data_IF_716995989031
#
_entry.id   IF_716995989031
#
_cell.length_a   1.000
_cell.length_b   1.000
_cell.length_c   1.000
_cell.angle_alpha   90.00
_cell.angle_beta   90.00
_cell.angle_gamma   90.00
#
_symmetry.space_group_name_H-M   'P 1'
#
loop_
_entity.id
_entity.type
_entity.pdbx_description
1 polymer ?
#
# COMPACT_ATOMS: atom_id res chain seq x y z
N UNK A 1 -21.19 -44.59 -8.55
CA UNK A 1 -19.50 -44.21 -8.81
C UNK A 1 -19.19 -42.76 -9.31
N UNK A 2 -19.13 -42.06 -7.72
CA UNK A 2 -18.51 -40.38 -8.12
C UNK A 2 -17.54 -40.68 -8.90
N UNK A 3 -17.18 -40.02 -10.30
CA UNK A 3 -16.12 -39.82 -10.97
C UNK A 3 -15.35 -38.80 -9.72
N UNK A 4 -14.34 -39.18 -9.14
CA UNK A 4 -13.22 -38.04 -8.67
C UNK A 4 -12.96 -37.56 -10.56
N UNK A 5 -13.26 -36.21 -10.35
CA UNK A 5 -12.31 -35.13 -10.91
C UNK A 5 -11.16 -35.09 -10.44
N UNK A 6 -10.75 -35.69 -11.00
CA UNK A 6 -9.28 -35.76 -10.55
C UNK A 6 -8.33 -34.05 -11.20
N UNK A 7 -8.66 -32.84 -10.26
CA UNK A 7 -8.72 -31.52 -11.05
C UNK A 7 -6.52 -31.79 -10.70
N UNK A 8 -5.88 -31.83 -11.00
CA UNK A 8 -4.69 -31.58 -11.28
C UNK A 8 -4.22 -30.58 -10.96
N UNK A 9 -3.28 -30.43 -9.66
CA UNK A 9 -3.09 -29.85 -8.91
C UNK A 9 -2.26 -28.21 -9.46
N UNK A 10 -2.73 -27.21 -9.39
CA UNK A 10 -2.47 -26.07 -10.00
C UNK A 10 -1.25 -25.55 -9.16
N UNK A 11 -0.17 -25.99 -9.67
CA UNK A 11 1.37 -25.59 -8.79
C UNK A 11 1.72 -24.29 -8.60
N UNK A 12 1.15 -23.48 -9.75
CA UNK A 12 1.00 -22.06 -9.15
C UNK A 12 0.00 -22.00 -7.99
N UNK A 13 -1.40 -22.13 -7.74
CA UNK A 13 -1.99 -22.02 -6.83
C UNK A 13 -1.22 -22.57 -5.60
N UNK A 14 -0.80 -23.41 -5.35
CA UNK A 14 0.02 -24.62 -4.03
C UNK A 14 1.48 -23.69 -3.62
N UNK A 15 2.43 -23.07 -5.05
CA UNK A 15 3.23 -22.41 -4.79
C UNK A 15 3.05 -21.06 -3.34
N UNK A 16 1.97 -20.54 -4.38
CA UNK A 16 1.15 -19.07 -3.70
C UNK A 16 0.79 -19.24 -2.42
N UNK A 17 0.10 -19.98 -2.38
CA UNK A 17 -0.25 -20.69 -1.09
C UNK A 17 0.30 -21.25 0.10
N UNK A 18 1.90 -21.57 -0.16
CA UNK A 18 2.59 -22.31 0.73
C UNK A 18 3.16 -21.60 1.67
N UNK A 19 3.32 -22.01 2.65
CA UNK A 19 3.44 -21.25 4.36
C UNK A 19 4.67 -20.53 4.20
N UNK A 20 5.68 -20.90 3.13
CA UNK A 20 7.02 -20.26 3.12
C UNK A 20 7.44 -20.28 1.26
N UNK A 21 7.19 -19.00 1.59
CA UNK A 21 7.88 -18.38 0.05
C UNK A 21 9.22 -18.39 -0.09
N UNK A 22 10.33 -18.64 -2.00
CA UNK A 22 11.45 -18.72 -1.49
C UNK A 22 12.14 -17.43 -1.98
N UNK A 23 12.99 -16.70 -1.64
CA UNK A 23 13.50 -15.56 -1.35
C UNK A 23 13.14 -14.57 -2.39
N UNK A 24 13.18 -15.35 -3.96
CA UNK A 24 13.30 -14.35 -5.16
C UNK A 24 11.80 -14.21 -5.38
N UNK A 25 10.75 -15.61 -4.90
CA UNK A 25 9.64 -15.29 -5.38
C UNK A 25 9.32 -14.19 -4.28
N UNK A 26 9.54 -13.88 -2.98
CA UNK A 26 9.07 -12.59 -2.23
C UNK A 26 9.49 -11.65 -2.93
N UNK A 27 10.51 -11.50 -3.38
CA UNK A 27 11.38 -10.26 -3.74
C UNK A 27 10.41 -10.00 -5.12
N UNK A 28 9.89 -11.17 -5.78
CA UNK A 28 9.32 -10.77 -7.15
C UNK A 28 7.92 -10.31 -6.93
N UNK A 29 7.10 -10.61 -5.90
CA UNK A 29 5.92 -10.48 -5.69
C UNK A 29 5.99 -9.01 -4.45
N UNK A 30 6.59 -8.52 -4.26
CA UNK A 30 6.69 -7.10 -3.08
C UNK A 30 6.94 -6.11 -4.55
N UNK A 31 7.92 -6.49 -5.80
CA UNK A 31 8.41 -5.09 -6.49
C UNK A 31 7.41 -5.03 -7.54
N UNK A 32 7.13 -6.29 -8.03
CA UNK A 32 6.87 -6.65 -9.67
C UNK A 32 5.17 -5.23 -9.23
N UNK A 33 4.28 -5.44 -8.94
CA UNK A 33 3.17 -4.54 -8.13
C UNK A 33 3.49 -3.04 -8.18
N UNK A 34 4.48 -3.13 -7.88
CA UNK A 34 5.03 -1.28 -7.78
C UNK A 34 5.28 -0.41 -9.21
N UNK A 35 6.20 -1.81 -9.70
CA UNK A 35 6.49 -1.98 -11.40
C UNK A 35 5.44 -1.48 -12.39
N UNK A 36 4.62 -2.41 -11.98
CA UNK A 36 3.22 -2.37 -12.77
C UNK A 36 2.31 -1.03 -12.65
N UNK A 37 2.15 -0.42 -11.88
CA UNK A 37 1.81 0.97 -10.97
C UNK A 37 2.62 2.17 -11.45
N UNK A 38 3.81 2.16 -11.75
CA UNK A 38 4.24 3.02 -12.64
C UNK A 38 4.00 2.92 -14.39
N UNK A 39 4.20 1.70 -14.67
CA UNK A 39 3.63 1.29 -16.11
C UNK A 39 2.21 2.33 -15.86
N UNK A 40 1.33 1.78 -15.36
CA UNK A 40 -0.06 1.86 -15.68
C UNK A 40 -0.17 3.54 -15.44
N UNK A 41 0.73 4.20 -14.57
CA UNK A 41 0.70 5.82 -14.25
C UNK A 41 1.04 6.23 -15.72
N UNK A 42 2.18 5.97 -16.21
CA UNK A 42 2.37 6.38 -18.08
C UNK A 42 1.79 6.22 -18.60
N UNK A 43 1.41 4.85 -18.99
CA UNK A 43 0.42 4.46 -20.01
C UNK A 43 -1.33 4.63 -20.07
N UNK A 44 -1.73 4.92 -18.73
CA UNK A 44 -3.22 4.95 -18.64
C UNK A 44 -3.46 6.26 -17.90
N UNK A 45 -2.77 6.25 -16.86
CA UNK A 45 -3.79 7.02 -15.63
C UNK A 45 -2.84 8.75 -15.72
N UNK A 46 -2.01 9.21 -16.40
CA UNK A 46 -0.99 10.44 -16.47
C UNK A 46 -2.33 10.97 -17.64
N UNK A 47 -2.07 10.44 -19.19
CA UNK A 47 -2.38 10.63 -20.34
C UNK A 47 -4.30 10.76 -20.06
N UNK A 48 -4.71 10.05 -19.14
CA UNK A 48 -6.16 10.26 -19.00
C UNK A 48 -6.48 10.90 -18.34
N UNK A 49 -5.79 11.46 -16.82
CA UNK A 49 -5.94 12.21 -16.36
C UNK A 49 -5.95 13.94 -16.86
N UNK A 50 -4.43 14.45 -17.67
CA UNK A 50 -4.38 15.32 -18.82
C UNK A 50 -5.13 15.59 -19.67
N UNK A 51 -5.91 14.20 -20.26
CA UNK A 51 -7.30 14.54 -21.10
C UNK A 51 -8.57 15.26 -20.44
N UNK A 52 -8.42 14.96 -19.67
CA UNK A 52 -10.02 15.59 -19.24
C UNK A 52 -9.58 16.95 -18.06
N UNK A 53 -8.60 17.30 -18.07
CA UNK A 53 -8.01 18.28 -16.98
C UNK A 53 -8.43 18.44 -15.66
N UNK A 54 -7.23 17.12 -15.27
CA UNK A 54 -7.33 16.75 -14.05
C UNK A 54 -5.96 16.54 -13.01
N UNK A 55 -5.86 16.87 -11.94
CA UNK A 55 -4.58 16.66 -11.25
C UNK A 55 -3.98 15.41 -11.20
N UNK A 56 -2.51 14.96 -11.46
CA UNK A 56 -1.98 13.61 -11.57
C UNK A 56 -2.51 13.16 -10.42
N UNK A 57 -2.95 13.37 -9.13
CA UNK A 57 -3.57 12.82 -8.17
C UNK A 57 -4.25 11.52 -8.46
N UNK A 58 -5.00 12.11 -9.94
CA UNK A 58 -6.22 11.36 -9.98
C UNK A 58 -5.82 10.46 -10.90
N UNK A 59 -4.77 10.46 -11.61
CA UNK A 59 -3.85 9.53 -12.72
C UNK A 59 -3.06 8.17 -11.46
N UNK A 60 -2.61 9.13 -10.42
CA UNK A 60 -1.93 7.55 -9.41
C UNK A 60 -3.14 6.91 -9.01
N UNK A 61 -4.13 7.69 -8.76
CA UNK A 61 -5.18 6.76 -8.22
C UNK A 61 -6.02 5.94 -9.06
N UNK A 62 -6.18 6.27 -10.50
CA UNK A 62 -6.39 4.93 -11.28
C UNK A 62 -5.51 3.83 -11.79
N UNK A 63 -3.79 4.63 -11.87
CA UNK A 63 -3.35 3.40 -11.82
C UNK A 63 -3.24 2.56 -10.63
N UNK A 64 -2.92 2.62 -9.43
CA UNK A 64 -3.25 2.32 -8.50
C UNK A 64 -4.21 1.31 -8.14
N UNK A 65 -5.43 1.63 -8.76
CA UNK A 65 -6.78 0.67 -8.66
C UNK A 65 -6.62 -0.31 -9.93
N UNK A 66 -5.90 0.01 -11.00
CA UNK A 66 -5.61 -1.07 -12.25
C UNK A 66 -4.83 -2.08 -11.58
N UNK A 67 -4.06 -1.97 -10.54
CA UNK A 67 -3.07 -3.38 -10.14
C UNK A 67 -3.64 -4.00 -8.60
N UNK A 68 -4.09 -2.60 -7.91
CA UNK A 68 -4.67 -3.32 -6.48
C UNK A 68 -5.73 -4.07 -6.52
N UNK A 69 -6.42 -3.76 -7.40
CA UNK A 69 -7.55 -4.42 -7.55
C UNK A 69 -7.22 -6.15 -7.74
N UNK A 70 -6.81 -6.38 -9.08
CA UNK A 70 -6.33 -6.98 -9.56
C UNK A 70 -6.14 -8.14 -8.53
N UNK A 71 -4.87 -7.65 -7.70
CA UNK A 71 -4.55 -8.25 -6.53
C UNK A 71 -4.85 -8.66 -5.68
N UNK A 72 -6.03 -7.85 -4.93
CA UNK A 72 -7.31 -7.91 -3.85
C UNK A 72 -8.18 -9.77 -4.40
N UNK A 73 -8.27 -9.42 -5.87
CA UNK A 73 -9.27 -10.12 -6.69
C UNK A 73 -8.40 -11.87 -6.79
N UNK A 74 -6.95 -11.40 -7.15
CA UNK A 74 -6.33 -12.69 -6.96
C UNK A 74 -5.91 -13.73 -5.41
N UNK A 75 -6.22 -12.43 -4.62
CA UNK A 75 -6.04 -13.31 -3.15
C UNK A 75 -7.65 -13.94 -2.54
N UNK A 76 -8.79 -13.39 -3.09
CA UNK A 76 -10.01 -13.99 -3.11
C UNK A 76 -10.53 -15.40 -3.66
N UNK A 77 -9.86 -14.76 -5.12
CA UNK A 77 -9.45 -16.08 -6.06
C UNK A 77 -8.29 -17.06 -5.31
N UNK A 78 -7.46 -17.05 -5.03
CA UNK A 78 -6.27 -18.16 -4.06
C UNK A 78 -7.27 -18.69 -2.87
N UNK A 79 -8.52 -17.84 -2.17
CA UNK A 79 -9.04 -18.22 -1.06
C UNK A 79 -10.36 -19.50 -2.53
N UNK A 80 -10.94 -18.84 -2.86
CA UNK A 80 -11.84 -19.61 -4.28
C UNK A 80 -11.26 -21.09 -4.48
N UNK A 81 -10.16 -20.99 -4.63
CA UNK A 81 -9.02 -22.35 -4.82
C UNK A 81 -8.84 -23.00 -2.91
N UNK A 82 -8.92 -22.78 -2.37
CA UNK A 82 -8.58 -23.16 -1.11
C UNK A 82 -9.83 -23.67 -0.61
N UNK A 83 -11.09 -22.71 -0.67
CA UNK A 83 -11.91 -22.82 0.11
C UNK A 83 -13.50 -23.54 -0.35
N UNK A 84 -13.26 -23.24 -1.38
CA UNK A 84 -14.71 -23.48 -2.42
C UNK A 84 -15.13 -22.56 -2.51
N UNK A 85 -15.05 -20.69 -2.33
CA UNK A 85 -15.73 -20.40 -2.35
C UNK A 85 -15.09 -18.77 -1.94
N UNK A 86 -15.17 -17.52 -2.30
CA UNK A 86 -14.56 -16.11 -1.87
C UNK A 86 -14.14 -16.07 -0.87
N UNK A 87 -13.30 -16.14 -0.32
CA UNK A 87 -12.43 -15.60 1.26
C UNK A 87 -10.99 -15.10 1.36
N UNK A 88 -10.95 -14.68 2.51
CA UNK A 88 -9.55 -14.41 2.50
C UNK A 88 -9.63 -15.43 3.67
N UNK A 89 -9.49 -16.57 4.21
CA UNK A 89 -9.30 -17.94 5.05
C UNK A 89 -8.81 -18.47 4.74
N UNK A 90 -7.16 -18.75 5.75
CA UNK A 90 -6.62 -19.68 4.81
C UNK A 90 -5.38 -18.80 3.69
N UNK A 91 -5.96 -17.65 3.29
CA UNK A 91 -5.16 -17.31 2.26
C UNK A 91 -4.32 -15.68 3.14
N UNK A 92 -4.67 -15.35 4.20
CA UNK A 92 -4.53 -14.19 4.80
C UNK A 92 -4.06 -14.61 6.26
N UNK A 93 -2.77 -14.35 6.83
CA UNK A 93 -2.51 -14.62 8.23
C UNK A 93 -2.45 -13.29 8.58
N UNK A 94 -2.07 -13.37 10.44
CA UNK A 94 -2.12 -12.48 11.60
C UNK A 94 -4.10 -11.70 11.47
N UNK A 95 -4.68 -12.69 11.16
CA UNK A 95 -6.32 -12.16 11.05
C UNK A 95 -6.79 -12.51 12.25
N UNK A 96 -6.21 -13.20 13.24
CA UNK A 96 -7.16 -13.86 14.08
C UNK A 96 -7.14 -13.00 15.43
N UNK A 97 -6.74 -11.58 15.59
CA UNK A 97 -7.36 -11.02 16.23
C UNK A 97 -6.41 -11.15 17.56
N UNK A 98 -5.45 -11.34 17.96
CA UNK A 98 -5.04 -11.93 19.31
C UNK A 98 -4.97 -10.38 20.19
N UNK A 99 -4.85 -9.36 19.85
CA UNK A 99 -5.19 -8.10 20.76
C UNK A 99 -6.55 -7.49 21.14
N UNK A 100 -6.59 -7.04 22.10
CA UNK A 100 -8.19 -6.55 22.71
C UNK A 100 -8.07 -5.12 22.32
N UNK A 101 -9.51 -4.80 21.79
CA UNK A 101 -10.09 -3.69 21.24
C UNK A 101 -9.18 -2.03 21.93
N UNK A 102 -9.59 -2.41 23.35
CA UNK A 102 -8.19 -1.53 24.00
C UNK A 102 -6.93 -1.51 23.86
N UNK A 103 -6.18 -2.59 24.26
CA UNK A 103 -5.03 -2.74 24.16
C UNK A 103 -4.47 -2.32 22.59
N UNK A 104 -5.08 -2.71 21.33
CA UNK A 104 -4.97 -2.18 19.80
C UNK A 104 -5.05 -0.83 19.64
N UNK A 105 -6.55 -0.08 20.08
CA UNK A 105 -6.14 1.50 19.97
C UNK A 105 -5.71 1.71 20.80
N UNK A 106 -4.71 1.57 21.63
CA UNK A 106 -3.51 2.36 22.58
C UNK A 106 -2.54 2.19 22.19
N UNK A 107 -2.06 1.05 21.10
CA UNK A 107 -0.80 0.76 19.75
C UNK A 107 -1.13 1.51 19.40
N UNK A 108 -2.28 1.44 18.20
CA UNK A 108 -2.46 2.21 16.80
C UNK A 108 -2.31 3.85 17.15
N UNK A 109 -2.65 4.49 18.07
CA UNK A 109 -2.87 6.10 18.63
C UNK A 109 -1.27 6.36 18.26
N UNK A 110 -0.41 6.12 19.29
CA UNK A 110 1.32 6.38 19.24
C UNK A 110 2.03 5.54 17.69
N UNK A 111 1.52 4.94 17.14
CA UNK A 111 1.83 4.54 16.02
C UNK A 111 1.76 5.39 14.76
N UNK A 112 0.67 5.77 14.69
CA UNK A 112 -0.31 7.27 13.74
C UNK A 112 0.87 8.43 14.54
N UNK A 113 0.99 8.41 15.47
CA UNK A 113 2.07 9.71 16.23
C UNK A 113 3.23 9.90 15.47
N UNK A 114 3.89 8.19 15.56
CA UNK A 114 4.99 8.16 15.12
C UNK A 114 5.02 8.09 13.39
N UNK A 115 4.21 7.72 12.51
CA UNK A 115 4.13 7.58 11.15
C UNK A 115 4.02 9.04 11.19
N UNK A 116 3.16 10.00 11.40
CA UNK A 116 3.30 11.22 11.09
C UNK A 116 4.78 12.31 11.74
N UNK A 117 4.85 12.65 12.57
CA UNK A 117 6.00 13.34 13.26
C UNK A 117 7.24 12.68 12.68
N UNK A 118 7.26 11.51 12.47
CA UNK A 118 8.91 11.24 12.02
C UNK A 118 8.83 11.23 10.35
N UNK A 119 7.22 11.09 9.58
CA UNK A 119 7.30 11.44 8.43
C UNK A 119 7.51 12.71 7.73
N UNK A 120 7.11 14.29 8.61
CA UNK A 120 7.36 15.17 8.34
C UNK A 120 8.82 15.56 9.15
N UNK A 121 8.96 15.19 9.99
CA UNK A 121 10.27 15.44 10.33
C UNK A 121 11.39 14.58 9.66
N UNK A 122 11.33 13.73 8.64
CA UNK A 122 12.63 13.82 7.74
C UNK A 122 11.98 13.86 5.85
N UNK A 123 11.54 14.84 6.14
CA UNK A 123 11.16 16.01 4.85
C UNK A 123 12.56 15.92 4.34
N UNK A 124 13.30 16.77 4.92
CA UNK A 124 14.82 17.42 4.64
C UNK A 124 15.65 15.85 4.01
N UNK A 125 15.62 14.83 4.61
CA UNK A 125 16.42 13.60 3.65
C UNK A 125 15.75 13.07 2.56
N UNK A 126 14.45 13.59 2.01
CA UNK A 126 13.03 13.17 1.02
C UNK A 126 13.71 14.06 -0.22
N UNK A 127 13.88 15.27 0.59
CA UNK A 127 14.54 16.71 -0.21
C UNK A 127 15.61 16.32 -1.01
N UNK A 128 16.92 16.30 0.16
CA UNK A 128 18.22 15.55 -0.73
C UNK A 128 18.06 14.30 -1.30
N UNK A 129 17.40 13.52 -1.21
CA UNK A 129 17.35 12.13 -2.02
C UNK A 129 16.76 12.48 -3.41
N UNK A 130 15.32 13.36 -3.19
CA UNK A 130 14.99 13.47 -4.41
C UNK A 130 15.95 14.22 -5.69
N UNK A 131 17.09 14.53 -5.59
CA UNK A 131 18.27 14.92 -6.39
C UNK A 131 18.76 14.02 -6.85
N UNK A 132 18.40 12.53 -6.79
CA UNK A 132 19.06 11.63 -7.20
C UNK A 132 18.31 11.36 -8.17
N UNK A 133 17.34 11.56 -8.43
CA UNK A 133 15.88 10.79 -9.14
C UNK A 133 15.76 12.24 -10.16
N UNK A 134 16.53 12.63 -10.48
CA UNK A 134 15.47 14.08 -11.40
C UNK A 134 15.43 13.62 -13.09
N UNK A 135 16.14 12.36 -13.46
CA UNK A 135 15.52 11.48 -14.97
C UNK A 135 14.45 10.94 -15.03
N UNK A 136 13.77 10.57 -13.80
CA UNK A 136 12.38 9.75 -13.53
C UNK A 136 11.28 10.67 -14.17
N UNK A 137 10.73 10.47 -15.08
CA UNK A 137 9.77 11.75 -15.95
C UNK A 137 8.74 12.54 -14.80
N UNK A 138 8.33 11.48 -13.24
CA UNK A 138 7.42 11.77 -12.65
C UNK A 138 7.70 12.74 -11.59
N UNK A 139 8.62 12.53 -11.16
CA UNK A 139 9.95 13.50 -9.98
C UNK A 139 9.86 14.91 -9.66
N UNK A 140 9.45 15.28 -11.11
CA UNK A 140 9.04 16.56 -11.00
C UNK A 140 7.57 17.47 -10.70
N UNK A 141 6.94 16.56 -10.11
CA UNK A 141 5.29 17.09 -9.72
C UNK A 141 5.37 18.20 -8.45
N UNK A 142 6.53 18.97 -8.60
CA UNK A 142 6.11 19.93 -8.07
C UNK A 142 7.45 20.40 -6.01
N UNK A 143 7.09 21.06 -5.76
CA UNK A 143 7.79 21.35 -4.45
C UNK A 143 7.57 21.56 -3.33
N UNK A 144 6.02 21.97 -3.40
CA UNK A 144 5.22 21.28 -1.95
C UNK A 144 4.50 20.20 -2.30
N UNK A 145 4.05 19.88 -0.87
CA UNK A 145 2.66 18.28 -0.85
C UNK A 145 1.41 18.47 -1.41
N UNK A 146 1.11 19.83 -2.19
CA UNK A 146 -0.22 20.30 -2.23
C UNK A 146 0.07 21.00 -3.93
N UNK A 147 1.96 20.97 -4.46
CA UNK A 147 1.68 21.84 -5.95
C UNK A 147 1.38 20.78 -7.07
N UNK A 148 0.97 19.43 -6.96
CA UNK A 148 0.27 19.02 -7.78
C UNK A 148 -1.30 19.28 -8.27
N UNK A 149 -1.63 20.22 -7.30
CA UNK A 149 -2.98 21.04 -6.95
C UNK A 149 -3.32 21.73 -7.84
N UNK A 150 -1.94 22.43 -7.97
CA UNK A 150 -1.57 23.89 -7.86
C UNK A 150 -2.40 24.68 -9.75
N UNK A 151 -2.63 25.51 -9.93
CA UNK A 151 -3.13 25.77 -11.14
C UNK A 151 -4.72 24.97 -11.45
N UNK A 152 -5.35 24.28 -10.49
CA UNK A 152 -7.11 23.50 -11.10
C UNK A 152 -7.68 24.72 -10.43
N UNK A 153 -8.84 24.84 -10.99
CA UNK A 153 -9.97 25.13 -10.26
C UNK A 153 -10.83 24.65 -8.63
N UNK A 154 -10.80 25.43 -8.02
CA UNK A 154 -11.25 24.83 -6.53
C UNK A 154 -12.47 23.67 -7.02
N UNK A 155 -13.03 23.72 -7.90
CA UNK A 155 -14.16 22.61 -8.30
C UNK A 155 -13.17 21.47 -8.44
N UNK A 156 -12.35 21.48 -9.79
CA UNK A 156 -11.40 20.40 -10.14
C UNK A 156 -11.05 19.43 -8.65
N UNK A 157 -9.74 20.69 -8.20
CA UNK A 157 -9.40 20.05 -6.85
C UNK A 157 -10.56 19.16 -5.62
N UNK A 158 -11.43 19.96 -5.67
CA UNK A 158 -12.45 19.37 -4.41
C UNK A 158 -12.82 17.64 -5.43
N UNK A 159 -13.56 17.94 -6.76
CA UNK A 159 -13.56 17.20 -7.49
C UNK A 159 -12.35 15.91 -7.04
N UNK A 160 -11.36 15.81 -7.44
CA UNK A 160 -10.35 14.82 -7.27
C UNK A 160 -10.22 14.43 -6.48
N UNK A 161 -10.54 15.45 -5.03
CA UNK A 161 -10.07 14.55 -3.43
C UNK A 161 -11.04 14.12 -3.35
N UNK A 162 -12.38 14.45 -3.47
CA UNK A 162 -13.62 13.62 -3.43
C UNK A 162 -13.44 12.38 -3.47
N UNK A 163 -13.06 11.88 -5.05
CA UNK A 163 -12.77 11.03 -5.92
C UNK A 163 -11.21 9.77 -5.15
N UNK A 164 -10.59 10.69 -4.53
CA UNK A 164 -9.05 10.11 -4.59
C UNK A 164 -9.34 9.48 -2.92
N UNK A 165 -9.78 10.18 -2.29
CA UNK A 165 -9.80 10.11 -0.72
C UNK A 165 -10.54 8.90 -0.04
N UNK A 166 -11.81 8.14 -0.50
CA UNK A 166 -12.27 7.14 -0.06
C UNK A 166 -11.00 5.63 -1.03
N UNK A 167 -10.56 6.30 -2.25
CA UNK A 167 -9.70 5.03 -2.82
C UNK A 167 -7.84 5.11 -2.41
N UNK A 168 -7.44 6.08 -2.08
CA UNK A 168 -5.70 6.55 -1.63
C UNK A 168 -5.63 6.42 -0.51
N UNK A 169 -7.04 7.25 0.65
CA UNK A 169 -7.18 7.19 1.74
C UNK A 169 -7.25 6.20 2.55
N UNK A 170 -7.77 5.69 2.28
CA UNK A 170 -8.47 4.07 2.94
C UNK A 170 -8.14 2.48 2.15
N UNK A 171 -8.88 2.52 1.24
CA UNK A 171 -9.32 1.34 0.14
C UNK A 171 -8.04 0.88 -0.11
N UNK A 172 -7.16 1.70 -1.00
CA UNK A 172 -5.72 1.22 -1.96
C UNK A 172 -4.65 0.98 -0.47
N UNK A 173 -4.66 1.45 0.25
CA UNK A 173 -3.55 1.18 1.66
C UNK A 173 -3.99 -0.23 2.31
N UNK A 174 -5.89 -0.42 2.64
CA UNK A 174 -6.20 -1.43 2.75
C UNK A 174 -5.58 -2.61 1.85
N UNK A 175 -5.98 -2.41 0.81
CA UNK A 175 -5.62 -3.60 0.08
C UNK A 175 -3.95 -3.71 0.18
N UNK A 176 -2.95 -2.90 -0.11
CA UNK A 176 -2.28 -3.21 0.90
C UNK A 176 -1.57 -3.65 1.96
N UNK A 177 -2.13 -3.61 3.16
CA UNK A 177 -2.11 -3.93 4.16
C UNK A 177 -2.39 -5.94 3.98
N UNK A 178 -3.76 -5.59 3.48
CA UNK A 178 -3.62 -6.99 3.03
C UNK A 178 -2.86 -8.12 2.53
N UNK A 179 -2.28 -7.65 1.07
CA UNK A 179 -1.06 -8.36 0.40
C UNK A 179 -0.01 -7.82 1.48
N UNK A 180 0.65 -7.03 2.03
CA UNK A 180 2.03 -7.32 2.22
C UNK A 180 2.11 -7.85 3.75
N UNK A 181 1.45 -7.53 4.40
CA UNK A 181 1.17 -7.41 5.43
C UNK A 181 0.61 -9.11 6.34
N UNK A 182 -0.68 -9.06 5.43
CA UNK A 182 -1.60 -10.56 5.62
C UNK A 182 -1.29 -11.66 4.86
N UNK A 183 -0.64 -11.23 3.47
CA UNK A 183 0.02 -12.70 2.84
C UNK A 183 1.11 -12.59 2.91
N UNK A 184 2.00 -11.47 2.28
CA UNK A 184 3.60 -11.60 1.75
C UNK A 184 4.07 -11.89 3.10
N UNK A 185 4.06 -10.79 4.51
CA UNK A 185 5.08 -11.04 5.69
C UNK A 185 5.14 -12.47 6.15
N UNK A 186 3.83 -12.81 6.89
CA UNK A 186 3.79 -14.47 7.40
C UNK A 186 4.85 -15.51 6.27
N UNK A 187 4.95 -15.30 5.08
CA UNK A 187 5.46 -15.94 3.87
C UNK A 187 7.28 -16.15 4.12
N UNK A 188 7.40 -15.11 4.44
CA UNK A 188 9.07 -14.68 4.93
C UNK A 188 9.14 -14.79 6.32
N UNK A 189 8.69 -15.24 7.20
CA UNK A 189 8.74 -15.36 8.91
C UNK A 189 9.28 -16.16 9.36
N UNK A 190 10.01 -16.97 8.63
CA UNK A 190 10.77 -17.91 8.62
C UNK A 190 12.69 -17.22 9.12
N UNK A 191 12.61 -16.29 8.44
CA UNK A 191 13.40 -15.19 8.77
C UNK A 191 13.92 -14.70 9.94
N UNK A 192 12.56 -14.93 10.56
CA UNK A 192 12.72 -14.44 12.12
C UNK A 192 12.60 -13.06 12.17
N UNK A 193 13.16 -12.41 13.26
CA UNK A 193 13.36 -10.92 13.24
C UNK A 193 13.57 -10.16 12.08
N UNK A 194 14.80 -10.91 10.90
CA UNK A 194 14.85 -10.07 9.76
C UNK A 194 13.60 -10.26 8.78
N UNK A 195 12.30 -11.03 9.08
CA UNK A 195 11.23 -11.11 8.75
C UNK A 195 10.57 -9.15 8.12
N UNK A 196 10.40 -8.74 9.11
CA UNK A 196 9.41 -7.43 9.22
C UNK A 196 10.60 -6.42 8.37
N UNK A 197 12.08 -6.46 9.02
CA UNK A 197 12.95 -5.61 8.28
C UNK A 197 13.01 -5.71 6.95
N UNK A 198 13.19 -6.93 6.23
CA UNK A 198 13.29 -7.27 4.67
C UNK A 198 11.37 -6.87 4.14
N UNK A 199 10.51 -7.30 4.94
CA UNK A 199 9.18 -6.44 4.50
C UNK A 199 8.94 -5.27 4.13
N UNK A 200 9.78 -4.74 5.56
CA UNK A 200 9.51 -3.00 5.03
C UNK A 200 10.68 -2.43 4.79
N UNK A 201 12.05 -2.66 4.13
CA UNK A 201 12.65 -2.67 2.76
C UNK A 201 12.15 -2.53 1.68
N UNK A 202 11.24 -3.86 1.14
CA UNK A 202 10.75 -4.62 0.16
C UNK A 202 9.27 -3.35 -0.21
N UNK A 203 8.66 -3.37 1.24
CA UNK A 203 7.61 -2.42 0.74
C UNK A 203 8.03 -1.07 0.72
N UNK A 204 8.93 -0.57 0.98
CA UNK A 204 9.16 1.03 0.98
C UNK A 204 10.18 0.72 -0.95
N UNK A 205 10.97 -0.46 -1.36
CA UNK A 205 11.18 -0.05 -2.58
C UNK A 205 9.81 -0.28 -3.78
N UNK A 206 8.70 -1.14 -3.41
CA UNK A 206 8.03 -0.68 -3.99
C UNK A 206 7.09 0.20 -4.50
N UNK A 207 7.26 1.22 -3.75
CA UNK A 207 7.34 2.54 -4.39
C UNK A 207 8.06 3.49 -4.95
N UNK A 208 8.10 2.55 -6.16
CA UNK A 208 8.82 3.33 -7.32
C UNK A 208 8.24 4.43 -7.89
N UNK A 209 7.37 4.94 -7.39
CA UNK A 209 6.62 6.28 -8.10
C UNK A 209 7.29 7.18 -7.13
N UNK A 210 7.95 6.99 -5.98
CA UNK A 210 8.65 7.86 -4.98
C UNK A 210 9.70 7.20 -4.03
N UNK A 211 10.41 7.06 -5.00
CA UNK A 211 11.99 6.43 -4.38
C UNK A 211 12.65 7.54 -3.61
N UNK A 212 12.97 8.74 -3.57
CA UNK A 212 13.59 9.68 -2.72
C UNK A 212 12.65 9.03 -1.10
N UNK A 213 11.78 8.92 -1.15
CA UNK A 213 10.79 8.77 0.07
C UNK A 213 11.81 7.12 0.89
N UNK A 214 12.08 6.55 0.22
CA UNK A 214 12.96 5.15 0.62
C UNK A 214 13.15 5.11 1.94
N UNK A 215 14.24 5.34 2.18
CA UNK A 215 14.88 5.70 3.56
C UNK A 215 13.55 6.22 4.87
N UNK A 216 13.29 7.07 4.44
CA UNK A 216 12.01 7.85 5.46
C UNK A 216 11.01 7.12 5.59
N UNK A 217 10.23 6.33 4.43
CA UNK A 217 9.70 5.25 4.49
C UNK A 217 9.85 4.31 5.21
N UNK A 218 11.12 3.73 5.00
CA UNK A 218 11.47 2.59 5.74
C UNK A 218 11.57 3.16 7.67
N UNK A 219 11.92 3.63 7.70
CA UNK A 219 12.18 4.45 9.40
C UNK A 219 10.19 4.81 9.65
N UNK A 220 9.54 5.30 8.91
CA UNK A 220 8.23 5.20 9.61
C UNK A 220 7.62 4.60 9.52
N UNK A 221 6.99 3.41 8.80
CA UNK A 221 6.07 2.38 8.98
C UNK A 221 6.88 1.24 9.77
N UNK A 222 7.94 0.97 9.87
CA UNK A 222 8.90 -0.16 10.26
C UNK A 222 8.13 -0.45 11.59
N UNK A 223 8.02 0.41 12.41
CA UNK A 223 7.04 0.31 13.43
C UNK A 223 5.89 -0.97 13.53
N UNK A 224 4.72 -0.15 12.84
CA UNK A 224 3.40 -0.91 12.42
C UNK A 224 4.07 -2.50 12.19
N UNK A 225 4.95 -2.46 11.11
CA UNK A 225 5.40 -3.89 10.65
C UNK A 225 5.42 -4.88 11.17
N UNK A 226 6.80 -4.83 12.03
CA UNK A 226 7.06 -5.30 13.47
C UNK A 226 5.85 -5.80 14.18
N UNK A 227 5.23 -4.56 14.79
CA UNK A 227 4.10 -5.45 15.79
C UNK A 227 3.04 -6.14 15.21
N UNK A 228 2.96 -5.85 13.56
CA UNK A 228 2.07 -6.34 12.76
C UNK A 228 2.60 -8.13 13.04
N UNK A 229 3.73 -8.15 12.91
CA UNK A 229 4.41 -9.49 13.04
C UNK A 229 4.60 -10.13 14.14
N UNK A 230 5.04 -8.74 14.95
CA UNK A 230 5.50 -9.28 16.57
C UNK A 230 4.19 -10.14 17.22
N UNK A 231 3.43 -9.25 17.62
CA UNK A 231 1.86 -9.55 17.97
C UNK A 231 0.99 -10.56 16.92
N UNK A 232 1.35 -10.78 15.94
CA UNK A 232 0.46 -11.52 15.31
C UNK A 232 -1.08 -11.23 14.78
N UNK A 233 -0.90 -9.83 14.34
CA UNK A 233 -2.26 -8.90 14.55
C UNK A 233 -1.71 -7.70 13.51
N UNK A 234 -2.74 -8.00 12.22
CA UNK A 234 -2.47 -7.23 11.02
C UNK A 234 -3.56 -6.12 11.18
N UNK A 235 -4.14 -5.62 12.34
CA UNK A 235 -4.46 -4.58 12.57
C UNK A 235 -4.15 -3.22 13.12
N UNK A 236 -2.95 -3.68 13.56
CA UNK A 236 -1.81 -3.05 14.19
C UNK A 236 -1.46 -1.93 13.04
N UNK A 237 -0.86 -2.32 12.03
CA UNK A 237 -0.21 -2.04 10.28
C UNK A 237 -1.57 -1.18 9.49
N UNK A 238 -2.64 -1.89 9.41
CA UNK A 238 -3.86 -1.62 9.02
C UNK A 238 -4.15 0.30 9.93
N UNK A 239 -4.16 -0.23 11.36
CA UNK A 239 -4.49 1.20 11.94
C UNK A 239 -3.56 2.28 11.88
N UNK A 240 -2.21 2.17 11.85
CA UNK A 240 -1.66 2.85 11.69
C UNK A 240 -1.36 3.38 10.18
N UNK A 241 -1.13 2.79 9.06
CA UNK A 241 -0.94 3.11 7.71
C UNK A 241 -2.11 3.83 7.14
N UNK A 242 -3.35 2.44 6.94
CA UNK A 242 -4.24 3.05 6.80
C UNK A 242 -4.80 4.43 7.34
N UNK A 243 -4.96 4.67 8.74
CA UNK A 243 -5.15 5.49 9.23
C UNK A 243 -4.61 6.80 9.45
N UNK A 244 -3.33 6.68 8.90
CA UNK A 244 -2.40 8.22 8.48
C UNK A 244 -2.73 8.46 7.18
N UNK A 245 -3.05 7.28 6.04
CA UNK A 245 -3.70 8.09 4.90
C UNK A 245 -4.79 8.87 4.86
N UNK A 246 -5.86 8.01 5.73
CA UNK A 246 -6.83 8.70 5.95
C UNK A 246 -7.08 10.27 6.37
N UNK A 247 -6.57 9.99 7.25
CA UNK A 247 -6.28 11.44 7.94
C UNK A 247 -5.45 12.71 7.18
N UNK A 248 -4.65 11.62 6.39
CA UNK A 248 -4.05 12.88 5.58
C UNK A 248 -5.10 13.54 4.77
N UNK A 249 -5.40 12.52 3.86
CA UNK A 249 -6.50 12.53 2.95
C UNK A 249 -7.75 13.82 3.25
N UNK A 250 -8.17 12.81 4.42
CA UNK A 250 -9.41 14.23 5.01
C UNK A 250 -9.01 15.54 5.47
N UNK A 251 -7.71 15.48 6.20
CA UNK A 251 -7.42 17.10 6.11
C UNK A 251 -7.16 17.76 5.14
N UNK A 252 -6.09 17.21 4.03
CA UNK A 252 -6.47 17.96 2.26
C UNK A 252 -7.28 18.21 1.95
N UNK A 253 -8.62 17.75 1.81
CA UNK A 253 -10.01 17.47 1.09
C UNK A 253 -10.67 18.73 2.03
N UNK A 254 -10.65 18.68 3.26
CA UNK A 254 -11.34 19.92 4.49
C UNK A 254 -10.67 21.17 4.08
N UNK A 255 -9.34 21.05 3.82
CA UNK A 255 -8.54 22.44 3.71
C UNK A 255 -8.84 23.12 2.61
N UNK A 256 -8.88 22.27 1.78
CA UNK A 256 -9.46 22.58 0.40
C UNK A 256 -10.98 23.14 0.50
N UNK A 257 -12.13 22.54 0.76
CA UNK A 257 -13.41 22.53 1.07
C UNK A 257 -13.93 23.99 2.03
N UNK A 258 -12.39 24.22 2.90
CA UNK A 258 -12.92 25.54 3.45
C UNK A 258 -11.80 26.34 2.96
N UNK A 259 -11.45 26.61 2.08
CA UNK A 259 -10.68 27.57 1.42
C UNK A 259 -9.55 27.82 2.35
N UNK A 260 -8.42 26.87 2.85
CA UNK A 260 -7.59 27.17 3.76
C UNK A 260 -6.36 26.84 2.63
N UNK A 261 -6.39 26.60 1.81
CA UNK A 261 -5.05 26.02 0.94
C UNK A 261 -5.80 26.45 -0.63
#
# INVERSE_FOLDING_TARGET
MQAFTDTRPNRTVERLLSDRHPLPLSIALHLVPGALIVAAYLLVGEPFAEAIGYPALLGWAIALCLILIPILAGLLWLGRKRNGHFSFHGVLHYTGRPLSRGKLVAMVIPLIGWMLVVGFALAPVNNFCKGFFTWLPYANTGDSPTSYLDGYSHSVMLTTMAISLPLTGISLPLIEELYFRGFLLPRIAHLGNWAPVASTLLFSLYHFWSPWMFVSRTIFTFPGFWFAWRDKDIRLSIGMHVGVDALLAASGFTAIALNLI
#
